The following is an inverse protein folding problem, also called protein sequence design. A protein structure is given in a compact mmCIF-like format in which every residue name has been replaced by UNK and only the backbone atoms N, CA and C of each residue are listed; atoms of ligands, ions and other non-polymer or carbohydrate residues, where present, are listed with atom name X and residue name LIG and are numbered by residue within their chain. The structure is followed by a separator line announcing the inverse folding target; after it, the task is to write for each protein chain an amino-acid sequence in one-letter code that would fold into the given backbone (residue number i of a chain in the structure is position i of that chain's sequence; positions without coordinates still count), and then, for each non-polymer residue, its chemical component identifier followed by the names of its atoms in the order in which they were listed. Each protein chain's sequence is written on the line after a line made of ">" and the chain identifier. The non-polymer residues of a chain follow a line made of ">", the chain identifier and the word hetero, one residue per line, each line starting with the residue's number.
data_IF_650905262951
#
_entry.id   IF_650905262951
#
_cell.length_a   1.000
_cell.length_b   1.000
_cell.length_c   1.000
_cell.angle_alpha   90.00
_cell.angle_beta   90.00
_cell.angle_gamma   90.00
#
_symmetry.space_group_name_H-M   'P 1'
#
loop_
_entity.id
_entity.type
_entity.pdbx_description
1 polymer ?
#
# COMPACT_ATOMS: atom_id res chain seq x y z
N UNK A 1 1.05 7.23 -11.73
CA UNK A 1 0.74 7.74 -10.58
C UNK A 1 -0.47 7.47 -10.29
N UNK A 2 -1.57 7.07 -10.17
CA UNK A 2 -2.82 6.47 -9.66
C UNK A 2 -3.41 5.16 -9.47
N UNK A 3 -2.52 3.66 -9.28
CA UNK A 3 -3.08 2.90 -8.95
C UNK A 3 -3.78 2.50 -7.69
N UNK A 4 -2.90 2.69 -6.91
CA UNK A 4 -3.02 1.94 -5.28
C UNK A 4 -4.66 2.90 -4.93
N UNK A 5 -5.12 3.79 -4.88
CA UNK A 5 -6.05 4.61 -4.68
C UNK A 5 -7.08 3.98 -5.46
N UNK A 6 -6.94 3.80 -6.44
CA UNK A 6 -8.22 3.18 -7.04
C UNK A 6 -8.41 1.53 -6.47
N UNK A 7 -7.08 0.66 -6.64
CA UNK A 7 -8.03 -0.25 -5.95
C UNK A 7 -8.10 -0.55 -4.58
N UNK A 8 -7.65 0.59 -3.60
CA UNK A 8 -8.40 0.77 -2.48
C UNK A 8 -9.36 1.00 -2.69
N UNK A 9 -10.09 1.93 -3.65
CA UNK A 9 -11.62 2.29 -3.67
C UNK A 9 -12.43 0.71 -4.21
N UNK A 10 -11.72 0.12 -4.95
CA UNK A 10 -12.27 -1.06 -5.63
C UNK A 10 -12.87 -2.09 -4.44
N UNK A 11 -11.80 -2.16 -4.18
CA UNK A 11 -11.88 -3.53 -2.49
C UNK A 11 -12.70 -2.99 -1.64
N UNK A 12 -12.62 -1.95 -1.42
CA UNK A 12 -13.75 -1.06 -0.54
C UNK A 12 -15.58 -1.22 -0.85
N UNK A 13 -15.69 -0.89 -2.18
CA UNK A 13 -16.71 -1.36 -3.11
C UNK A 13 -16.74 -2.62 -3.10
N UNK A 14 -16.02 -3.53 -2.82
CA UNK A 14 -16.72 -4.94 -3.47
C UNK A 14 -16.36 -6.18 -2.04
N UNK A 15 -15.73 -5.81 -0.95
CA UNK A 15 -15.48 -6.40 0.25
C UNK A 15 -15.70 -5.31 1.43
N UNK A 16 -16.00 -4.39 1.45
CA UNK A 16 -16.26 -3.32 2.04
C UNK A 16 -14.98 -2.56 3.14
N UNK A 17 -15.06 -1.67 4.03
CA UNK A 17 -14.45 -0.85 4.37
C UNK A 17 -13.30 -1.84 5.46
N UNK A 18 -13.71 -2.58 6.11
CA UNK A 18 -12.96 -3.61 7.33
C UNK A 18 -12.31 -4.32 6.65
N UNK A 19 -12.39 -5.19 5.47
CA UNK A 19 -11.76 -5.99 4.47
C UNK A 19 -10.19 -5.52 4.16
N UNK A 20 -10.80 -4.16 3.47
CA UNK A 20 -9.92 -3.59 2.60
C UNK A 20 -8.74 -3.01 3.90
N UNK A 21 -9.09 -2.35 5.36
CA UNK A 21 -8.35 -1.95 5.99
C UNK A 21 -7.02 -3.41 6.52
N UNK A 22 -7.69 -4.40 6.61
CA UNK A 22 -6.83 -4.95 6.93
C UNK A 22 -5.98 -6.00 5.89
N UNK A 23 -6.45 -5.68 4.11
CA UNK A 23 -5.86 -5.97 3.24
C UNK A 23 -4.50 -4.51 3.17
N UNK A 24 -5.06 -3.40 3.16
CA UNK A 24 -4.01 -2.18 3.27
C UNK A 24 -2.92 -2.50 4.42
N UNK A 25 -3.30 -2.59 5.92
CA UNK A 25 -2.22 -2.60 6.56
C UNK A 25 -1.29 -4.00 6.41
N UNK A 26 -1.97 -5.22 5.78
CA UNK A 26 -0.95 -6.54 5.73
C UNK A 26 -0.30 -5.94 4.24
N UNK A 27 -0.69 -5.33 3.10
CA UNK A 27 0.44 -4.87 1.93
C UNK A 27 1.54 -3.81 2.42
N UNK A 28 0.81 -2.81 3.17
CA UNK A 28 1.75 -1.99 3.50
C UNK A 28 3.37 -2.72 4.37
N UNK A 29 2.60 -3.65 5.47
CA UNK A 29 3.93 -4.41 6.14
C UNK A 29 4.62 -4.99 4.90
N UNK A 30 4.58 -5.79 3.79
CA UNK A 30 5.08 -6.13 2.96
C UNK A 30 5.99 -5.88 2.17
N UNK A 31 5.31 -4.51 1.38
CA UNK A 31 6.37 -2.90 1.25
C UNK A 31 7.27 -2.62 1.92
N UNK A 32 7.03 -2.48 3.41
CA UNK A 32 8.04 -1.81 4.05
C UNK A 32 9.43 -3.01 4.50
N UNK A 33 8.73 -4.27 4.21
CA UNK A 33 9.78 -5.54 4.87
C UNK A 33 10.39 -5.35 3.30
N UNK A 34 9.84 -5.20 2.06
CA UNK A 34 10.81 -5.11 0.74
C UNK A 34 11.74 -4.08 0.62
N UNK A 35 11.38 -2.97 1.68
CA UNK A 35 12.06 -1.77 1.84
C UNK A 35 13.03 -1.94 2.28
N UNK A 36 13.14 -2.94 3.35
CA UNK A 36 14.08 -3.09 4.37
C UNK A 36 15.22 -4.17 4.35
N UNK A 37 14.63 -5.55 3.28
CA UNK A 37 15.23 -6.46 2.95
C UNK A 37 16.05 -6.35 1.58
N UNK A 38 17.61 -6.63 1.57
CA UNK A 38 18.35 -6.45 0.36
C UNK A 38 17.97 -7.59 -0.38
N UNK A 39 16.62 -7.46 -1.00
CA UNK A 39 16.15 -8.09 -1.94
C UNK A 39 16.98 -7.47 -3.37
N UNK A 40 17.14 -7.74 -4.20
CA UNK A 40 17.86 -7.04 -5.27
C UNK A 40 16.93 -6.53 -6.40
N UNK A 41 15.89 -7.00 -6.44
CA UNK A 41 14.87 -6.00 -7.39
C UNK A 41 14.59 -4.79 -6.36
N UNK A 42 14.41 -4.78 -5.19
CA UNK A 42 14.12 -3.08 -4.62
C UNK A 42 15.22 -2.05 -4.18
N UNK A 43 16.47 -2.78 -5.18
CA UNK A 43 17.63 -1.96 -4.76
C UNK A 43 17.84 -0.82 -5.71
N UNK A 44 16.42 -1.28 -7.26
CA UNK A 44 16.39 -0.19 -8.34
C UNK A 44 15.74 0.57 -7.45
N UNK A 45 16.17 1.81 -7.93
CA UNK A 45 16.15 2.90 -7.74
C UNK A 45 14.28 3.32 -8.41
N UNK A 46 13.99 3.13 -9.07
CA UNK A 46 12.58 2.79 -9.85
C UNK A 46 11.35 1.90 -9.24
N UNK A 47 11.63 1.08 -8.76
CA UNK A 47 11.24 0.22 -8.36
C UNK A 47 10.85 0.64 -6.37
N UNK A 48 11.90 1.33 -5.81
CA UNK A 48 12.11 1.80 -4.57
C UNK A 48 10.95 3.45 -4.13
N UNK A 49 10.61 3.95 -5.55
CA UNK A 49 10.24 4.99 -5.24
C UNK A 49 8.91 4.64 -5.81
N UNK A 50 8.64 3.55 -6.70
CA UNK A 50 6.65 2.97 -6.65
C UNK A 50 6.06 2.81 -5.13
N UNK A 51 7.32 1.94 -4.66
CA UNK A 51 6.80 1.14 -3.30
C UNK A 51 6.62 2.58 -2.28
N UNK A 52 7.29 3.76 -2.29
CA UNK A 52 7.40 4.81 -1.14
C UNK A 52 6.29 5.21 -1.35
N UNK A 53 5.66 5.84 -3.18
CA UNK A 53 4.77 6.01 -3.15
C UNK A 53 3.22 5.50 -3.13
N UNK A 54 3.34 3.96 -2.61
CA UNK A 54 2.13 3.28 -2.69
C UNK A 54 2.33 2.98 -1.20
N UNK A 55 2.82 3.06 -0.41
CA UNK A 55 3.17 3.01 0.96
C UNK A 55 2.86 4.57 1.67
N UNK A 56 2.93 5.83 1.04
CA UNK A 56 2.32 7.02 1.58
C UNK A 56 1.10 6.66 1.08
N UNK A 57 -0.11 6.04 -0.21
CA UNK A 57 -1.46 6.13 -0.57
C UNK A 57 -1.90 5.22 0.91
N UNK A 58 -1.33 4.22 0.98
CA UNK A 58 -2.34 3.49 2.59
C UNK A 58 -1.80 3.92 3.33
N UNK A 59 -1.00 4.87 3.87
CA UNK A 59 -1.02 5.62 4.97
C UNK A 59 -2.05 6.51 5.22
N UNK A 60 -1.96 7.50 3.87
CA UNK A 60 -3.27 8.80 4.00
C UNK A 60 -4.32 7.67 3.76
N UNK A 61 -4.66 6.39 3.09
CA UNK A 61 -6.17 5.82 3.54
C UNK A 61 -6.45 5.64 4.77
N UNK A 62 -5.27 4.86 5.39
CA UNK A 62 -5.53 4.36 6.92
C UNK A 62 -6.01 5.77 8.07
N UNK A 63 -5.13 7.09 7.56
CA UNK A 63 -5.17 7.69 8.41
C UNK A 63 -6.61 8.76 8.36
N UNK A 64 -7.17 8.52 7.17
CA UNK A 64 -9.02 8.94 6.76
C UNK A 64 -10.19 7.86 7.36
N UNK A 65 -9.41 6.90 7.55
CA UNK A 65 -10.75 5.82 7.69
C UNK A 65 -10.76 5.93 9.24
N UNK A 66 -11.90 6.61 9.54
CA UNK A 66 -12.24 6.49 11.39
C UNK A 66 -12.16 4.75 11.86
N UNK A 67 -11.38 5.01 12.89
CA UNK A 67 -11.47 3.68 13.41
C UNK A 67 -12.62 2.63 13.89
#
# INVERSE_FOLDING_TARGET
>A
MADEHLRIRFLTERDGAEATRVWVARTLKIYREALQGESNYTSLPEYRSRFEEAIRAFEEYLAREPR
#
